data_IF_132930636194
#
_entry.id   IF_132930636194
#
_cell.length_a   1.000
_cell.length_b   1.000
_cell.length_c   1.000
_cell.angle_alpha   90.00
_cell.angle_beta   90.00
_cell.angle_gamma   90.00
#
_symmetry.space_group_name_H-M   'P 1'
#
loop_
_entity.id
_entity.type
_entity.pdbx_description
1 polymer ?
#
# COMPACT_ATOMS: atom_id res chain seq x y z
N UNK A 1 -88.97 21.72 33.82
CA UNK A 1 -87.88 21.93 34.32
C UNK A 1 -86.74 21.30 34.91
N UNK A 2 -87.28 20.07 35.40
CA UNK A 2 -86.02 18.51 35.73
C UNK A 2 -85.86 18.23 34.10
N UNK A 3 -86.65 18.16 32.96
CA UNK A 3 -86.01 17.70 31.74
C UNK A 3 -85.00 18.09 31.21
N UNK A 4 -85.33 19.66 30.74
CA UNK A 4 -84.45 20.42 30.91
C UNK A 4 -83.00 20.43 31.36
N UNK A 5 -82.76 19.84 32.38
CA UNK A 5 -81.70 20.20 33.68
C UNK A 5 -80.95 18.85 33.72
N UNK A 6 -81.84 17.54 33.05
CA UNK A 6 -81.66 16.20 32.85
C UNK A 6 -80.80 16.34 31.12
N UNK A 7 -81.45 17.07 30.29
CA UNK A 7 -80.86 17.46 29.00
C UNK A 7 -79.16 17.94 28.80
N UNK A 8 -79.53 18.75 29.57
CA UNK A 8 -78.10 19.46 29.35
C UNK A 8 -76.96 18.83 30.28
N UNK A 9 -77.15 17.83 31.62
CA UNK A 9 -76.42 17.37 31.97
C UNK A 9 -75.93 15.93 31.04
N UNK A 10 -76.81 15.44 30.22
CA UNK A 10 -76.63 14.29 29.09
C UNK A 10 -75.58 14.36 27.82
N UNK A 11 -75.90 16.00 27.48
CA UNK A 11 -74.84 16.41 26.84
C UNK A 11 -73.64 17.03 26.92
N UNK A 12 -73.42 17.53 28.08
CA UNK A 12 -72.36 18.03 28.85
C UNK A 12 -71.43 16.51 28.71
N UNK A 13 -71.83 15.60 29.91
CA UNK A 13 -71.02 14.21 29.68
C UNK A 13 -71.10 13.49 28.42
N UNK A 14 -71.60 13.60 27.21
CA UNK A 14 -71.20 13.16 26.05
C UNK A 14 -70.61 14.40 25.33
N UNK A 15 -70.37 15.35 25.47
CA UNK A 15 -69.40 16.21 24.77
C UNK A 15 -67.77 15.74 25.22
N UNK A 16 -67.34 15.42 26.83
CA UNK A 16 -66.60 15.29 27.43
C UNK A 16 -66.34 13.82 26.87
N UNK A 17 -67.01 12.97 27.05
CA UNK A 17 -66.53 11.49 26.28
C UNK A 17 -66.17 11.67 24.97
N UNK A 18 -66.80 12.47 24.49
CA UNK A 18 -66.31 12.77 22.58
C UNK A 18 -64.74 13.08 22.51
N UNK A 19 -65.08 14.67 23.24
CA UNK A 19 -63.26 14.78 23.39
C UNK A 19 -62.34 14.18 23.80
N UNK A 20 -62.48 13.42 25.35
CA UNK A 20 -61.73 12.48 26.04
C UNK A 20 -60.90 11.27 25.17
N UNK A 21 -62.14 10.64 24.28
CA UNK A 21 -61.97 9.54 23.19
C UNK A 21 -61.68 10.18 21.72
N UNK A 22 -61.57 11.51 21.45
CA UNK A 22 -60.58 12.18 20.42
C UNK A 22 -59.46 11.90 20.77
N UNK A 23 -59.18 12.59 22.11
CA UNK A 23 -57.58 12.59 22.73
C UNK A 23 -57.35 11.39 22.67
N UNK A 24 -57.73 10.33 22.58
CA UNK A 24 -57.16 9.04 23.14
C UNK A 24 -56.78 8.21 21.81
N UNK A 25 -57.84 8.71 20.66
CA UNK A 25 -57.26 7.94 19.72
C UNK A 25 -55.92 8.65 18.71
N UNK A 26 -56.24 10.50 19.09
CA UNK A 26 -54.60 11.24 18.54
C UNK A 26 -53.52 10.72 19.14
N UNK A 27 -53.67 10.42 20.59
CA UNK A 27 -52.41 9.92 21.15
C UNK A 27 -52.50 8.21 21.17
N UNK A 28 -53.04 7.42 20.34
CA UNK A 28 -53.00 5.97 19.74
C UNK A 28 -52.70 6.40 18.46
N UNK A 29 -52.71 7.25 17.62
CA UNK A 29 -52.00 7.31 16.03
C UNK A 29 -50.92 7.78 16.14
N UNK A 30 -50.55 8.41 16.96
CA UNK A 30 -48.97 9.16 16.84
C UNK A 30 -48.18 8.22 18.11
N UNK A 31 -48.64 7.14 18.88
CA UNK A 31 -48.04 6.11 19.50
C UNK A 31 -47.73 4.89 18.27
N UNK A 32 -49.19 4.71 17.05
CA UNK A 32 -48.58 3.98 16.31
C UNK A 32 -47.52 4.37 15.19
N UNK A 33 -47.81 6.05 15.08
CA UNK A 33 -46.90 6.59 13.97
C UNK A 33 -45.23 6.29 14.38
N UNK A 34 -45.21 6.55 15.75
CA UNK A 34 -44.31 6.47 16.62
C UNK A 34 -43.17 4.71 16.40
N UNK A 35 -44.50 4.06 16.65
CA UNK A 35 -44.07 2.52 16.30
C UNK A 35 -43.62 2.21 15.09
N UNK A 36 -44.38 2.90 14.37
CA UNK A 36 -43.44 2.71 12.60
C UNK A 36 -42.56 3.26 12.68
N UNK A 37 -42.20 4.70 12.88
CA UNK A 37 -40.71 5.06 12.67
C UNK A 37 -40.03 4.23 13.26
N UNK A 38 -40.07 4.10 14.68
CA UNK A 38 -38.93 2.87 15.24
C UNK A 38 -38.56 1.79 14.54
N UNK A 39 -39.51 1.15 14.08
CA UNK A 39 -39.75 -0.11 13.35
C UNK A 39 -38.87 0.31 12.43
N UNK A 40 -39.21 1.18 11.48
CA UNK A 40 -37.93 1.25 10.02
C UNK A 40 -36.39 2.11 10.64
N UNK A 41 -36.17 2.76 11.41
CA UNK A 41 -35.12 2.78 11.74
C UNK A 41 -34.29 1.37 12.14
N UNK A 42 -35.03 0.63 12.84
CA UNK A 42 -34.38 -0.71 13.76
C UNK A 42 -34.05 -1.65 12.22
N UNK A 43 -34.73 -1.40 11.36
CA UNK A 43 -34.21 -2.06 10.38
C UNK A 43 -33.50 -1.16 9.01
N UNK A 44 -33.61 -0.07 9.24
CA UNK A 44 -32.19 0.81 8.60
C UNK A 44 -30.65 -0.05 9.74
N UNK A 45 -31.13 0.14 10.86
CA UNK A 45 -29.22 -0.38 11.56
C UNK A 45 -29.06 -1.90 11.45
N UNK A 46 -30.38 -2.38 11.38
CA UNK A 46 -30.26 -4.42 10.66
C UNK A 46 -29.72 -4.24 9.49
N UNK A 47 -29.96 -3.48 8.25
CA UNK A 47 -29.46 -3.68 7.39
C UNK A 47 -28.30 -2.83 6.74
N UNK A 48 -27.68 -1.78 7.89
CA UNK A 48 -26.35 -1.32 8.08
C UNK A 48 -25.26 -2.24 9.05
N UNK A 49 -25.93 -3.20 9.62
CA UNK A 49 -25.02 -4.17 10.67
C UNK A 49 -24.89 -5.29 9.84
N UNK A 50 -25.68 -5.95 8.64
CA UNK A 50 -25.58 -6.61 8.15
C UNK A 50 -24.56 -6.01 6.71
N UNK A 51 -24.41 -4.89 6.42
CA UNK A 51 -23.59 -4.63 5.78
C UNK A 51 -21.96 -4.28 5.75
N UNK A 52 -21.70 -4.20 7.15
CA UNK A 52 -20.51 -4.08 7.81
C UNK A 52 -19.99 -5.33 8.15
N UNK A 53 -20.50 -6.42 7.87
CA UNK A 53 -20.48 -7.92 8.40
C UNK A 53 -20.89 -8.16 9.77
N UNK A 54 -21.34 -7.69 10.77
CA UNK A 54 -21.46 -8.01 11.85
C UNK A 54 -22.85 -8.69 11.91
N UNK A 55 -22.64 -9.86 12.37
CA UNK A 55 -23.59 -11.29 13.07
C UNK A 55 -24.21 -11.51 14.03
N UNK A 56 -24.29 -9.67 14.57
CA UNK A 56 -24.97 -10.13 16.54
C UNK A 56 -26.58 -10.02 16.03
N UNK A 57 -27.21 -10.75 17.79
CA UNK A 57 -28.12 -10.27 17.74
C UNK A 57 -29.18 -9.25 17.36
N UNK A 58 -30.57 -8.98 17.38
CA UNK A 58 -31.31 -7.74 16.93
C UNK A 58 -31.12 -6.78 17.41
N UNK A 59 -31.16 -5.21 16.55
CA UNK A 59 -30.94 -3.96 17.38
C UNK A 59 -32.19 -3.50 18.21
N UNK A 60 -31.66 -3.42 19.47
CA UNK A 60 -32.62 -3.36 20.50
C UNK A 60 -32.78 -4.53 21.80
N UNK A 61 -32.33 -5.35 21.19
CA UNK A 61 -32.17 -6.67 22.60
C UNK A 61 -30.92 -6.04 23.74
N UNK A 62 -32.14 -6.03 24.86
CA UNK A 62 -31.48 -5.19 25.70
C UNK A 62 -29.51 -5.63 26.38
N UNK A 63 -29.22 -4.78 26.14
CA UNK A 63 -27.96 -5.61 27.27
C UNK A 63 -26.47 -4.62 26.10
N UNK A 64 -25.80 -3.93 26.92
CA UNK A 64 -24.95 -3.23 26.41
C UNK A 64 -23.54 -4.10 26.57
N UNK A 65 -23.63 -5.29 25.66
CA UNK A 65 -22.69 -6.11 25.60
C UNK A 65 -21.91 -6.30 24.57
N UNK A 66 -20.42 -7.07 25.41
CA UNK A 66 -19.40 -7.28 24.09
C UNK A 66 -19.74 -7.36 22.52
N UNK A 67 -20.55 -8.49 22.58
CA UNK A 67 -21.58 -8.66 21.74
C UNK A 67 -22.33 -7.52 20.76
N UNK A 68 -21.76 -6.32 20.84
CA UNK A 68 -23.00 -5.37 20.47
C UNK A 68 -21.91 -4.77 18.63
N UNK A 69 -22.81 -4.27 17.92
CA UNK A 69 -22.33 -3.97 16.55
C UNK A 69 -21.00 -2.64 16.82
N UNK A 70 -21.71 -1.66 18.32
CA UNK A 70 -20.67 -0.51 19.02
C UNK A 70 -19.55 -1.78 19.57
N UNK A 71 -19.54 -2.61 19.98
CA UNK A 71 -18.39 -2.72 20.34
C UNK A 71 -17.47 -3.46 19.42
N UNK A 72 -18.32 -4.50 18.75
CA UNK A 72 -17.18 -4.96 17.30
C UNK A 72 -16.84 -4.37 16.32
N UNK A 73 -17.18 -3.01 15.91
CA UNK A 73 -16.96 -2.05 15.89
C UNK A 73 -15.49 -1.45 16.00
N UNK A 74 -15.28 -1.36 17.58
CA UNK A 74 -14.37 -0.93 18.06
C UNK A 74 -13.34 -1.61 18.06
N UNK A 75 -13.52 -2.69 18.57
CA UNK A 75 -12.46 -3.73 18.26
C UNK A 75 -11.80 -3.76 17.20
N UNK A 76 -12.79 -3.95 15.90
CA UNK A 76 -12.38 -3.71 14.96
C UNK A 76 -10.95 -2.65 14.76
N UNK A 77 -11.86 -1.66 15.06
CA UNK A 77 -10.93 0.03 14.87
C UNK A 77 -9.73 -0.27 15.78
N UNK A 78 -9.58 -0.95 17.24
CA UNK A 78 -8.81 -1.25 17.43
C UNK A 78 -7.62 -2.34 17.39
N UNK A 79 -8.29 -2.96 17.08
CA UNK A 79 -7.42 -4.67 16.28
C UNK A 79 -6.50 -3.99 14.71
N UNK A 80 -7.07 -3.28 14.38
CA UNK A 80 -6.30 -2.98 12.68
C UNK A 80 -6.42 -1.65 12.54
N UNK A 81 -7.05 -0.82 13.41
CA UNK A 81 -6.65 0.87 13.01
C UNK A 81 -5.66 1.81 14.12
N UNK A 82 -5.33 1.11 15.34
CA UNK A 82 -4.56 1.30 16.11
C UNK A 82 -2.83 1.55 15.22
N UNK A 83 -2.76 0.54 15.06
CA UNK A 83 -1.03 1.14 14.42
C UNK A 83 -0.59 2.45 13.37
N UNK A 84 -1.90 2.23 12.61
CA UNK A 84 -1.69 3.82 11.10
C UNK A 84 -2.47 5.35 11.84
N UNK A 85 -3.67 4.79 12.63
CA UNK A 85 -3.74 6.08 13.80
C UNK A 85 -2.65 7.05 14.64
N UNK A 86 -1.80 7.85 13.81
CA UNK A 86 -0.88 9.07 14.49
C UNK A 86 -1.53 9.75 14.43
N UNK A 87 -1.59 10.76 15.26
CA UNK A 87 -1.23 10.51 17.18
C UNK A 87 -2.55 9.67 17.67
N UNK A 88 -2.26 8.26 18.26
CA UNK A 88 -3.43 7.60 18.89
C UNK A 88 -4.07 8.69 19.69
N UNK A 89 -5.87 8.44 19.56
CA UNK A 89 -6.77 9.43 20.28
C UNK A 89 -7.18 8.81 21.26
N UNK A 90 -6.89 8.77 22.57
CA UNK A 90 -7.71 8.57 23.23
C UNK A 90 -9.10 8.00 23.60
N UNK A 91 -9.81 7.87 22.86
CA UNK A 91 -10.86 8.01 22.01
C UNK A 91 -11.12 7.88 20.48
N UNK A 92 -10.20 6.91 19.90
CA UNK A 92 -10.27 6.60 18.50
C UNK A 92 -12.19 6.58 17.73
N UNK A 93 -12.14 7.36 16.97
CA UNK A 93 -13.60 7.60 15.96
C UNK A 93 -13.21 6.75 14.84
N UNK A 94 -14.52 6.13 14.25
CA UNK A 94 -14.50 5.36 12.90
C UNK A 94 -13.79 6.23 12.16
N UNK A 95 -14.53 7.68 12.08
CA UNK A 95 -14.46 8.59 11.00
C UNK A 95 -12.58 8.68 10.83
N UNK A 96 -11.66 8.69 11.86
CA UNK A 96 -10.58 8.85 11.95
C UNK A 96 -9.67 7.94 11.85
N UNK A 97 -10.21 7.14 12.67
CA UNK A 97 -9.20 5.39 11.95
C UNK A 97 -9.58 5.25 10.37
N UNK A 98 -10.39 5.64 9.84
CA UNK A 98 -10.88 5.49 8.24
C UNK A 98 -9.70 6.51 7.54
N UNK A 99 -9.59 7.71 8.16
CA UNK A 99 -9.12 8.81 7.29
C UNK A 99 -7.29 8.60 7.72
N UNK A 100 -6.85 8.22 8.71
CA UNK A 100 -5.84 7.41 9.10
C UNK A 100 -5.23 6.67 7.85
N UNK A 101 -6.13 5.09 7.68
CA UNK A 101 -5.82 3.98 7.05
C UNK A 101 -5.72 4.71 5.41
N UNK A 102 -6.60 5.88 5.26
CA UNK A 102 -6.19 6.37 4.00
C UNK A 102 -4.58 7.13 3.74
N UNK A 103 -4.81 7.48 4.78
CA UNK A 103 -3.45 8.69 4.46
C UNK A 103 -2.06 7.56 4.34
N UNK A 104 -2.48 6.62 5.60
CA UNK A 104 -1.06 5.50 5.30
C UNK A 104 -1.16 4.57 3.94
N UNK A 105 -2.36 4.64 3.56
CA UNK A 105 -2.23 4.27 2.20
C UNK A 105 -1.75 4.46 0.85
N UNK A 106 -2.11 6.20 1.23
CA UNK A 106 -1.42 7.03 -0.17
C UNK A 106 -0.17 7.23 0.46
N UNK A 107 0.41 6.98 1.51
CA UNK A 107 1.49 7.07 1.73
C UNK A 107 2.84 5.62 1.57
N UNK A 108 2.08 4.54 1.56
CA UNK A 108 2.06 3.42 0.77
C UNK A 108 2.45 3.92 -0.62
N UNK A 109 1.27 4.13 -1.33
CA UNK A 109 1.53 4.35 -2.23
C UNK A 109 2.35 5.40 -3.20
N UNK A 110 2.66 6.52 -1.98
CA UNK A 110 4.24 6.92 -2.73
C UNK A 110 5.49 6.50 -2.40
N UNK A 111 5.33 5.50 -1.34
CA UNK A 111 6.53 4.93 -1.82
C UNK A 111 6.91 3.76 -2.52
N UNK A 112 5.79 3.04 -2.98
CA UNK A 112 5.79 2.26 -3.89
C UNK A 112 6.45 2.99 -5.36
N UNK A 113 5.67 3.89 -5.68
CA UNK A 113 6.15 4.81 -7.14
C UNK A 113 7.36 5.12 -6.70
N UNK A 114 8.22 5.24 -5.50
CA UNK A 114 9.72 5.41 -5.14
C UNK A 114 10.47 4.64 -5.82
N UNK A 115 10.21 3.12 -5.13
CA UNK A 115 10.84 2.16 -5.09
C UNK A 115 10.88 1.37 -6.45
N UNK A 116 9.77 1.44 -7.15
CA UNK A 116 9.58 1.60 -8.71
C UNK A 116 10.70 2.45 -9.53
N UNK A 117 10.86 3.53 -9.02
CA UNK A 117 12.07 4.32 -9.77
C UNK A 117 13.55 4.28 -9.51
N UNK A 118 13.59 3.94 -7.96
CA UNK A 118 15.04 3.39 -7.40
C UNK A 118 15.30 2.08 -8.06
N UNK A 119 14.73 1.02 -8.26
CA UNK A 119 14.52 -0.28 -9.05
C UNK A 119 14.91 0.28 -10.24
N UNK A 120 14.84 0.88 -11.33
CA UNK A 120 14.53 1.24 -12.63
C UNK A 120 16.11 1.81 -12.98
N UNK A 121 16.38 2.93 -11.74
CA UNK A 121 17.68 3.25 -12.01
C UNK A 121 19.07 2.26 -11.50
N UNK A 122 18.47 1.29 -10.29
CA UNK A 122 19.64 0.48 -10.33
C UNK A 122 19.87 -0.21 -11.63
N UNK A 123 19.00 -1.11 -11.93
CA UNK A 123 18.89 -1.80 -13.47
C UNK A 123 19.71 -1.11 -14.43
N UNK A 124 19.20 0.28 -14.84
CA UNK A 124 20.21 1.01 -15.88
C UNK A 124 21.33 0.80 -15.40
N UNK A 125 21.94 1.45 -13.89
CA UNK A 125 23.73 1.33 -13.50
C UNK A 125 24.23 -0.33 -13.34
N UNK A 126 23.32 -0.99 -13.51
CA UNK A 126 23.46 -2.36 -13.46
C UNK A 126 24.06 -2.61 -15.20
N UNK A 127 23.18 -2.41 -16.18
CA UNK A 127 23.31 -2.35 -17.21
C UNK A 127 24.73 -1.77 -17.88
N UNK A 128 25.00 -0.33 -17.27
CA UNK A 128 26.12 0.77 -17.96
C UNK A 128 27.68 -0.02 -17.17
N UNK A 129 27.51 -0.66 -15.84
CA UNK A 129 28.64 -1.26 -15.21
C UNK A 129 28.85 -2.53 -15.90
N UNK A 130 27.40 -3.14 -16.36
CA UNK A 130 28.15 -4.44 -17.61
C UNK A 130 28.68 -4.26 -18.36
N UNK A 131 28.25 -3.31 -19.34
CA UNK A 131 28.99 -3.08 -20.91
C UNK A 131 29.92 -2.61 -20.38
N UNK A 132 30.37 -1.43 -19.62
CA UNK A 132 31.89 -0.77 -19.13
C UNK A 132 32.93 -2.16 -18.85
N UNK A 133 32.37 -2.94 -18.31
CA UNK A 133 33.39 -3.99 -17.72
C UNK A 133 33.80 -4.97 -19.30
N UNK A 134 32.62 -5.49 -20.10
CA UNK A 134 32.65 -5.75 -21.20
C UNK A 134 33.86 -5.12 -21.95
N UNK A 135 33.79 -3.78 -21.96
CA UNK A 135 34.53 -2.37 -23.22
C UNK A 135 36.25 -2.94 -22.54
N UNK A 136 35.93 -2.73 -21.10
CA UNK A 136 37.81 -3.07 -20.52
C UNK A 136 38.03 -4.21 -20.91
N UNK A 137 37.17 -5.29 -20.50
CA UNK A 137 37.77 -6.71 -20.96
C UNK A 137 38.65 -7.09 -22.41
N UNK A 138 37.41 -6.41 -23.69
CA UNK A 138 38.02 -6.41 -24.28
C UNK A 138 39.02 -5.83 -24.80
N UNK A 139 39.43 -4.10 -24.17
CA UNK A 139 40.57 -3.41 -24.14
C UNK A 139 41.08 -4.13 -24.08
N UNK A 140 41.44 -4.64 -23.31
CA UNK A 140 42.69 -5.66 -22.54
C UNK A 140 42.92 -6.29 -23.14
N UNK A 141 41.90 -7.21 -23.99
CA UNK A 141 42.42 -8.41 -24.44
C UNK A 141 42.81 -8.39 -25.86
N UNK A 142 42.21 -6.79 -26.81
CA UNK A 142 43.00 -6.22 -27.99
C UNK A 142 44.45 -5.51 -27.77
N UNK A 143 45.11 -5.12 -26.07
CA UNK A 143 46.21 -4.51 -25.82
C UNK A 143 47.24 -5.84 -25.60
N UNK A 144 46.61 -7.02 -25.09
CA UNK A 144 47.71 -8.46 -25.07
C UNK A 144 47.85 -8.76 -26.45
N UNK A 145 46.84 -9.17 -27.06
CA UNK A 145 47.75 -9.56 -28.38
C UNK A 145 48.44 -8.73 -29.16
N UNK A 146 48.03 -7.08 -29.08
CA UNK A 146 48.67 -6.25 -29.85
C UNK A 146 50.52 -6.28 -29.42
N UNK A 147 50.42 -6.19 -27.54
CA UNK A 147 52.04 -6.81 -26.94
C UNK A 147 52.21 -8.19 -27.17
N UNK A 148 51.68 -8.80 -27.61
CA UNK A 148 51.91 -10.20 -27.78
C UNK A 148 52.66 -10.21 -29.49
N UNK A 149 51.99 -9.70 -29.73
CA UNK A 149 52.29 -9.39 -31.84
C UNK A 149 53.70 -8.51 -31.48
N UNK A 150 53.57 -7.46 -30.75
CA UNK A 150 54.79 -6.61 -30.35
C UNK A 150 56.36 -7.22 -30.02
N UNK A 151 56.33 -8.35 -29.18
CA UNK A 151 57.00 -8.91 -28.49
C UNK A 151 57.71 -10.16 -29.28
N UNK A 152 57.06 -10.82 -30.08
CA UNK A 152 56.94 -11.43 -31.65
C UNK A 152 58.01 -10.96 -32.35
N UNK A 153 57.47 -9.72 -32.79
CA UNK A 153 58.35 -8.94 -33.66
C UNK A 153 60.01 -8.72 -33.07
N UNK A 154 59.74 -8.01 -32.22
CA UNK A 154 61.26 -7.68 -31.84
C UNK A 154 61.73 -8.81 -31.41
N UNK A 155 61.41 -10.08 -30.91
CA UNK A 155 62.08 -11.57 -30.67
C UNK A 155 62.69 -11.73 -32.38
N UNK A 156 62.09 -11.98 -32.89
CA UNK A 156 62.37 -11.62 -34.64
C UNK A 156 63.38 -11.21 -35.65
N UNK A 157 63.11 -9.83 -35.02
CA UNK A 157 64.57 -8.69 -35.29
C UNK A 157 65.52 -8.68 -34.77
N UNK A 158 65.51 -9.25 -33.38
CA UNK A 158 66.75 -9.31 -32.60
C UNK A 158 67.56 -10.82 -33.02
N UNK A 159 66.82 -11.39 -34.02
CA UNK A 159 67.31 -13.18 -33.74
C UNK A 159 67.84 -12.81 -35.43
N UNK A 160 67.16 -12.11 -36.28
CA UNK A 160 68.14 -11.54 -37.49
C UNK A 160 69.08 -10.91 -37.33
N UNK A 161 69.66 -9.78 -36.32
CA UNK A 161 70.30 -9.16 -36.05
C UNK A 161 71.54 -9.80 -35.14
N UNK A 162 71.09 -10.77 -34.65
CA UNK A 162 72.20 -11.49 -33.97
C UNK A 162 73.31 -12.57 -35.11
N UNK A 163 71.95 -13.35 -35.94
CA UNK A 163 72.65 -13.77 -37.19
C UNK A 163 73.08 -13.35 -38.28
N UNK A 164 73.15 -11.42 -38.61
CA UNK A 164 73.75 -11.00 -39.17
C UNK A 164 75.50 -10.37 -38.58
N UNK A 165 74.92 -10.42 -36.74
CA UNK A 165 76.33 -10.12 -36.12
C UNK A 165 76.97 -11.47 -36.42
N UNK A 166 76.89 -12.94 -36.25
CA UNK A 166 77.33 -13.88 -36.23
C UNK A 166 78.32 -13.79 -37.71
N UNK A 167 77.34 -13.50 -38.63
CA UNK A 167 77.87 -13.93 -40.04
C UNK A 167 79.50 -12.78 -40.15
N UNK A 168 79.12 -12.08 -40.00
CA UNK A 168 80.01 -10.50 -40.03
C UNK A 168 81.56 -11.27 -39.20
N UNK A 169 81.54 -11.66 -37.46
CA UNK A 169 82.17 -12.37 -37.04
C UNK A 169 82.84 -13.46 -37.86
N UNK A 170 82.15 -14.82 -38.40
CA UNK A 170 82.48 -15.28 -39.21
C UNK A 170 83.42 -15.10 -40.82
N UNK A 171 83.36 -13.75 -41.35
CA UNK A 171 83.82 -13.35 -42.10
C UNK A 171 85.18 -12.98 -41.40
N UNK A 172 85.59 -11.93 -40.55
CA UNK A 172 85.87 -11.62 -39.99
C UNK A 172 87.66 -12.49 -39.43
N UNK A 173 86.87 -13.57 -39.09
CA UNK A 173 87.59 -14.51 -38.32
C UNK A 173 88.32 -15.18 -39.93
N UNK A 174 87.44 -15.78 -40.66
CA UNK A 174 88.51 -15.81 -42.00
C UNK A 174 89.29 -15.20 -42.83
N UNK A 175 89.52 -14.20 -42.62
CA UNK A 175 89.73 -12.80 -42.89
C UNK A 175 91.37 -12.79 -42.53
N UNK A 176 91.17 -12.71 -40.82
CA UNK A 176 91.89 -12.78 -39.84
C UNK A 176 93.54 -14.01 -40.47
N UNK A 177 92.78 -15.13 -40.30
CA UNK A 177 93.49 -16.46 -40.74
C UNK A 177 94.05 -16.22 -41.51
N UNK A 178 93.70 -15.78 -43.13
CA UNK A 178 94.36 -15.83 -44.06
C UNK A 178 95.13 -15.12 -44.21
N UNK A 179 95.48 -13.70 -43.22
CA UNK A 179 96.31 -12.75 -43.54
C UNK A 179 97.73 -13.43 -42.32
N UNK A 180 97.52 -14.56 -41.38
CA UNK A 180 98.27 -14.82 -40.77
C UNK A 180 98.84 -16.40 -41.50
N UNK A 181 98.78 -16.27 -42.97
CA UNK A 181 99.57 -17.58 -43.50
C UNK A 181 100.33 -16.67 -44.43
#
# INVERSE_FOLDING_TARGET
MATLILGLVTYLTAKEYYAATGKLREESDNASQATTALNNALSDIESLKNGLGYQFDSVGAGGAGENSVMSAMLNDLNSYGREEVAPNPQNPTVAGTLQSLRAALDAANQQIATLQTGLQSTEDRLAQETTMHRDRAQQLATSQQDSESQLQKLVTDRDELLAQKDSEINKWREAFQNEQV
#
